data_IF_733725762876
#
_entry.id   IF_733725762876
#
_cell.length_a   1.000
_cell.length_b   1.000
_cell.length_c   1.000
_cell.angle_alpha   90.00
_cell.angle_beta   90.00
_cell.angle_gamma   90.00
#
_symmetry.space_group_name_H-M   'P 1'
#
loop_
_entity.id
_entity.type
_entity.pdbx_description
1 polymer ?
#
# COMPACT_ATOMS: atom_id res chain seq x y z
N UNK A 1 11.25 20.81 -17.55
CA UNK A 1 10.46 19.98 -19.23
C UNK A 1 9.30 19.11 -18.08
N UNK A 2 8.24 19.35 -18.81
CA UNK A 2 7.42 19.23 -18.37
C UNK A 2 6.54 18.01 -19.46
N UNK A 3 6.52 16.96 -19.10
CA UNK A 3 5.90 15.66 -20.11
C UNK A 3 4.45 15.10 -19.32
N UNK A 4 3.22 15.77 -20.21
CA UNK A 4 2.11 14.36 -19.76
C UNK A 4 2.44 14.00 -20.84
N UNK A 5 1.79 12.53 -20.61
CA UNK A 5 0.65 11.98 -20.93
C UNK A 5 -0.04 12.11 -20.44
N UNK A 6 -1.72 12.03 -20.88
CA UNK A 6 -3.11 12.13 -20.76
C UNK A 6 -3.94 11.38 -20.77
N UNK A 7 -3.61 10.66 -19.54
CA UNK A 7 -4.55 9.61 -18.96
C UNK A 7 -4.53 10.48 -17.20
N UNK A 8 -6.09 11.02 -16.91
CA UNK A 8 -6.07 10.98 -15.92
C UNK A 8 -5.84 9.71 -14.92
N UNK A 9 -4.92 9.41 -14.28
CA UNK A 9 -4.89 7.92 -12.95
C UNK A 9 -6.58 7.70 -12.77
N UNK A 10 -7.25 6.72 -13.15
CA UNK A 10 -8.62 6.57 -12.67
C UNK A 10 -8.45 5.53 -11.46
N UNK A 11 -7.38 4.99 -10.92
CA UNK A 11 -7.29 3.96 -9.88
C UNK A 11 -7.60 5.06 -8.74
N UNK A 12 -8.20 4.16 -7.71
CA UNK A 12 -8.61 4.31 -6.41
C UNK A 12 -7.96 3.73 -5.28
N UNK A 13 -7.64 4.43 -4.08
CA UNK A 13 -6.84 3.91 -3.22
C UNK A 13 -7.63 3.80 -1.91
N UNK A 14 -8.17 2.82 -1.12
CA UNK A 14 -8.69 2.91 -0.11
C UNK A 14 -8.45 2.04 1.35
N UNK A 15 -8.70 2.15 2.32
CA UNK A 15 -8.43 0.89 3.63
C UNK A 15 -10.00 0.58 3.26
N UNK A 16 -10.20 -0.62 3.84
CA UNK A 16 -11.48 -1.31 3.74
C UNK A 16 -11.63 -2.17 4.82
N UNK A 17 -12.76 -2.15 5.00
CA UNK A 17 -12.77 -3.24 6.17
C UNK A 17 -12.91 -4.57 6.38
N UNK A 18 -13.62 -4.84 5.15
CA UNK A 18 -13.18 -6.16 4.15
C UNK A 18 -13.01 -6.19 2.89
N UNK A 19 -13.05 -6.87 2.02
CA UNK A 19 -12.86 -7.39 0.47
C UNK A 19 -14.47 -6.84 0.11
N UNK A 20 -15.32 -7.79 0.71
CA UNK A 20 -16.38 -7.53 0.42
C UNK A 20 -17.25 -6.19 0.49
N UNK A 21 -16.85 -5.31 1.75
CA UNK A 21 -17.01 -3.88 1.60
C UNK A 21 -16.27 -3.33 0.15
N UNK A 22 -14.88 -3.55 0.19
CA UNK A 22 -14.41 -2.61 -1.27
C UNK A 22 -15.28 -3.20 -2.54
N UNK A 23 -15.40 -4.36 -2.48
CA UNK A 23 -16.30 -5.04 -3.40
C UNK A 23 -17.46 -4.12 -3.97
N UNK A 24 -18.20 -3.75 -3.04
CA UNK A 24 -19.43 -2.76 -3.16
C UNK A 24 -19.15 -1.42 -3.79
N UNK A 25 -17.90 -1.08 -3.16
CA UNK A 25 -17.41 0.38 -4.20
C UNK A 25 -17.79 0.57 -5.23
N UNK A 26 -18.34 1.42 -5.69
CA UNK A 26 -18.31 1.74 -7.20
C UNK A 26 -16.85 2.43 -7.73
N UNK A 27 -16.33 2.62 -9.26
CA UNK A 27 -15.28 2.88 -9.39
C UNK A 27 -14.24 2.03 -9.68
N UNK A 28 -13.58 1.58 -11.12
CA UNK A 28 -12.64 0.77 -10.85
C UNK A 28 -11.32 1.36 -12.00
N UNK A 29 -10.24 1.12 -12.15
CA UNK A 29 -9.43 0.33 -10.88
C UNK A 29 -9.49 0.73 -8.67
N UNK A 30 -9.76 -0.35 -8.68
CA UNK A 30 -10.05 -0.09 -7.10
C UNK A 30 -8.69 -0.85 -6.33
N UNK A 31 -7.64 -0.11 -5.57
CA UNK A 31 -7.37 -1.10 -4.91
C UNK A 31 -7.34 -0.95 -3.07
N UNK A 32 -7.78 -1.88 -2.57
CA UNK A 32 -8.27 -1.92 -1.15
C UNK A 32 -7.17 -2.87 -0.34
N UNK A 33 -6.71 -1.56 0.45
CA UNK A 33 -5.69 -2.48 1.55
C UNK A 33 -6.62 -2.93 2.79
N UNK A 34 -6.40 -4.27 2.63
CA UNK A 34 -7.42 -4.95 4.49
C UNK A 34 -6.38 -5.06 5.17
N UNK A 35 -6.78 -5.04 6.54
CA UNK A 35 -5.72 -5.53 7.35
C UNK A 35 -5.57 -7.03 7.25
N UNK A 36 -4.59 -7.71 7.43
CA UNK A 36 -4.07 -8.85 7.64
C UNK A 36 -4.84 -9.75 8.48
N UNK A 37 -5.55 -10.35 8.44
CA UNK A 37 -6.22 -11.45 9.63
C UNK A 37 -5.26 -12.33 10.41
N UNK A 38 -4.23 -12.82 9.23
CA UNK A 38 -3.33 -13.69 9.60
C UNK A 38 -2.51 -13.26 10.92
N UNK A 39 -2.36 -14.25 11.85
CA UNK A 39 -1.84 -13.95 13.50
C UNK A 39 -0.09 -14.03 13.51
N UNK A 40 0.23 -14.12 12.29
CA UNK A 40 2.07 -13.72 11.98
C UNK A 40 2.50 -12.71 12.51
N UNK A 41 3.58 -12.80 13.27
CA UNK A 41 4.02 -12.56 14.53
C UNK A 41 5.77 -11.71 14.12
N UNK A 42 5.65 -10.53 13.19
CA UNK A 42 7.42 -10.09 13.30
C UNK A 42 7.68 -9.64 14.29
N UNK A 43 8.37 -10.15 15.22
CA UNK A 43 8.75 -9.49 16.53
C UNK A 43 7.95 -8.61 17.65
N UNK A 44 6.66 -8.58 17.45
CA UNK A 44 5.89 -7.54 17.79
C UNK A 44 5.09 -6.49 16.55
N UNK A 45 5.78 -6.28 15.54
CA UNK A 45 5.71 -5.77 15.20
C UNK A 45 4.48 -6.26 13.69
N UNK A 46 3.82 -6.04 13.51
CA UNK A 46 2.55 -6.02 12.38
C UNK A 46 1.89 -5.44 11.21
N UNK A 47 3.25 -5.25 10.43
CA UNK A 47 3.30 -4.25 9.06
C UNK A 47 2.15 -5.01 8.02
N UNK A 48 1.90 -5.90 7.80
CA UNK A 48 1.07 -6.42 7.08
C UNK A 48 -0.57 -6.45 6.83
N UNK A 49 -0.72 -6.27 5.39
CA UNK A 49 -1.96 -6.38 4.94
C UNK A 49 -1.89 -6.75 4.02
N UNK A 50 -3.19 -6.58 3.04
CA UNK A 50 -3.30 -7.62 2.33
C UNK A 50 -4.16 -6.06 1.34
N UNK A 51 -2.89 -5.95 0.08
CA UNK A 51 -3.98 -5.22 -1.19
C UNK A 51 -4.57 -6.12 -2.19
N UNK A 52 -5.69 -5.85 -1.87
CA UNK A 52 -6.60 -6.34 -3.10
C UNK A 52 -6.72 -5.25 -4.60
N UNK A 53 -6.58 -5.44 -5.50
CA UNK A 53 -6.96 -5.11 -6.52
C UNK A 53 -8.21 -5.46 -7.41
N UNK A 54 -9.12 -4.73 -7.76
CA UNK A 54 -10.17 -4.69 -8.49
C UNK A 54 -10.07 -4.04 -9.63
N UNK A 55 -10.17 -4.98 -10.90
CA UNK A 55 -10.46 -4.45 -12.04
C UNK A 55 -11.92 -3.82 -12.80
N UNK A 56 -11.81 -2.96 -13.78
CA UNK A 56 -13.06 -3.21 -14.56
C UNK A 56 -14.08 -4.59 -14.75
N UNK A 57 -12.81 -5.16 -15.19
CA UNK A 57 -13.46 -6.54 -16.34
C UNK A 57 -14.11 -7.39 -14.61
N UNK A 58 -13.91 -7.24 -13.81
CA UNK A 58 -14.24 -7.71 -12.69
C UNK A 58 -13.29 -8.61 -12.35
N UNK A 59 -11.72 -8.47 -12.39
CA UNK A 59 -10.75 -9.55 -12.12
C UNK A 59 -10.22 -9.19 -10.69
N UNK A 60 -9.73 -9.95 -9.64
CA UNK A 60 -9.05 -10.02 -8.42
C UNK A 60 -7.95 -10.07 -8.75
N UNK A 61 -6.84 -9.35 -8.24
CA UNK A 61 -5.60 -9.61 -7.71
C UNK A 61 -4.92 -9.49 -6.53
N UNK A 62 -4.74 -10.51 -5.59
CA UNK A 62 -4.51 -10.33 -4.48
C UNK A 62 -2.70 -10.05 -4.20
N UNK A 63 -1.90 -9.22 -3.83
CA UNK A 63 -0.51 -9.05 -3.29
C UNK A 63 -0.70 -8.63 -1.88
N UNK A 64 0.86 -8.90 -1.56
CA UNK A 64 1.09 -8.84 0.00
C UNK A 64 1.63 -7.27 0.34
N UNK A 65 1.30 -6.88 0.92
CA UNK A 65 1.92 -5.73 1.07
C UNK A 65 2.57 -5.33 2.86
N UNK A 66 3.64 -4.60 2.78
CA UNK A 66 3.69 -4.12 4.64
C UNK A 66 3.51 -2.91 4.61
N UNK A 67 2.66 -1.72 5.42
CA UNK A 67 2.29 -0.87 5.88
C UNK A 67 2.95 -0.72 7.09
N UNK A 68 3.26 0.64 7.93
CA UNK A 68 3.70 0.97 8.75
C UNK A 68 3.14 2.60 8.97
N UNK A 69 2.13 3.02 9.87
CA UNK A 69 1.78 3.62 10.01
C UNK A 69 2.68 4.41 11.75
N UNK A 70 2.84 5.88 11.38
CA UNK A 70 3.37 6.75 12.50
C UNK A 70 2.94 5.83 14.01
N UNK A 71 3.33 6.10 15.12
CA UNK A 71 2.75 5.30 16.64
C UNK A 71 1.90 4.38 16.69
N UNK A 72 1.95 3.67 15.43
CA UNK A 72 1.34 2.14 15.50
C UNK A 72 2.56 1.38 15.39
N UNK A 73 2.45 0.24 16.42
CA UNK A 73 3.20 -0.97 16.28
C UNK A 73 2.36 -2.39 15.29
N UNK A 74 1.34 -1.88 15.25
CA UNK A 74 0.79 -3.10 14.36
C UNK A 74 -0.80 -2.09 13.42
N UNK A 75 -0.45 -2.53 11.83
CA UNK A 75 -0.88 -2.15 11.18
C UNK A 75 -2.66 -2.61 11.34
N UNK A 76 -3.07 -3.78 11.66
CA UNK A 76 -4.41 -4.06 11.69
C UNK A 76 -5.22 -3.46 12.39
N UNK A 77 -4.81 -2.98 13.56
CA UNK A 77 -5.15 -1.93 15.08
C UNK A 77 -5.41 -0.98 14.39
N UNK A 78 -4.34 -0.14 13.76
CA UNK A 78 -4.67 0.97 12.94
C UNK A 78 -6.06 0.97 12.28
N UNK A 79 -5.62 -0.17 11.41
CA UNK A 79 -6.92 0.34 9.90
C UNK A 79 -7.61 -0.43 10.62
N UNK A 80 -8.02 -1.33 11.62
CA UNK A 80 -9.24 -1.92 12.30
C UNK A 80 -9.76 -0.18 13.15
N UNK A 81 -9.01 0.96 13.22
CA UNK A 81 -9.51 1.81 14.16
C UNK A 81 -10.15 3.24 13.22
N UNK A 82 -10.14 2.94 11.81
CA UNK A 82 -10.26 3.86 10.77
C UNK A 82 -11.49 3.66 10.20
N UNK A 83 -12.00 2.04 10.26
CA UNK A 83 -12.82 1.60 9.75
C UNK A 83 -13.95 0.74 10.55
N UNK A 84 -15.26 0.95 10.64
CA UNK A 84 -15.89 0.46 10.91
C UNK A 84 -17.39 -0.64 10.58
N UNK A 85 -18.38 -1.09 11.07
CA UNK A 85 -19.21 -1.53 10.32
C UNK A 85 -20.19 -0.25 9.67
N UNK A 86 -19.94 1.13 10.10
CA UNK A 86 -20.86 2.33 9.69
C UNK A 86 -20.26 2.84 9.01
N UNK A 87 -19.19 2.37 8.77
CA UNK A 87 -18.06 3.46 7.64
C UNK A 87 -17.19 2.22 7.52
N UNK A 88 -17.56 0.96 6.57
CA UNK A 88 -16.11 0.42 5.86
C UNK A 88 -15.16 0.82 5.04
N UNK A 89 -15.29 1.69 4.08
CA UNK A 89 -14.44 2.29 3.78
C UNK A 89 -13.59 3.50 3.91
N UNK A 90 -12.78 3.75 3.82
CA UNK A 90 -11.98 5.19 3.98
C UNK A 90 -11.03 5.21 2.83
N UNK A 91 -11.01 6.38 2.07
CA UNK A 91 -10.04 7.31 1.13
C UNK A 91 -8.41 7.06 1.89
N UNK A 92 -7.68 6.47 0.88
CA UNK A 92 -6.23 6.96 1.27
C UNK A 92 -5.58 7.95 2.03
N UNK A 93 -6.24 9.11 1.54
CA UNK A 93 -5.97 10.30 1.28
C UNK A 93 -6.61 10.91 2.44
N UNK A 94 -7.55 10.28 3.26
CA UNK A 94 -8.24 10.42 4.06
C UNK A 94 -7.38 10.08 5.52
N UNK A 95 -6.20 9.47 5.55
CA UNK A 95 -5.57 8.51 6.51
C UNK A 95 -5.02 9.43 7.26
N UNK A 96 -5.18 10.17 8.36
CA UNK A 96 -4.63 10.92 9.62
C UNK A 96 -3.09 11.15 10.00
N UNK A 97 -2.54 9.83 10.03
CA UNK A 97 -1.20 10.03 10.37
C UNK A 97 0.13 9.36 9.23
N UNK A 98 0.84 10.09 9.68
CA UNK A 98 2.00 10.01 8.50
C UNK A 98 2.26 7.84 8.36
N UNK A 99 2.43 7.61 6.84
CA UNK A 99 2.77 6.21 7.39
C UNK A 99 3.53 6.14 5.65
N UNK A 100 3.90 4.98 5.67
CA UNK A 100 4.44 4.21 4.22
C UNK A 100 4.32 2.56 3.89
N UNK A 101 4.70 2.26 2.82
CA UNK A 101 4.47 0.89 2.43
C UNK A 101 5.19 0.29 1.82
N UNK A 102 5.10 -0.94 1.57
CA UNK A 102 6.33 -1.37 0.99
C UNK A 102 5.83 -2.68 -0.27
N UNK A 103 5.68 -3.18 -1.39
CA UNK A 103 5.47 -3.94 -1.76
C UNK A 103 6.58 -5.54 -0.74
N UNK A 104 5.73 -6.67 -0.71
CA UNK A 104 7.00 -7.91 -0.02
C UNK A 104 8.02 -8.11 -1.44
N UNK A 105 7.52 -8.39 -2.29
CA UNK A 105 8.58 -8.78 -3.55
C UNK A 105 8.38 -7.65 -4.67
N UNK A 106 9.91 -7.91 -5.26
CA UNK A 106 9.98 -7.08 -6.55
C UNK A 106 8.85 -7.43 -7.72
N UNK A 107 8.91 -8.73 -7.39
CA UNK A 107 8.00 -9.36 -8.88
C UNK A 107 6.08 -8.81 -8.91
N UNK A 108 5.28 -7.92 -7.59
CA UNK A 108 4.55 -7.06 -7.20
C UNK A 108 4.47 -6.29 -8.01
N UNK A 109 5.62 -5.44 -8.13
CA UNK A 109 5.41 -4.03 -9.13
C UNK A 109 5.23 -4.29 -10.50
N UNK A 110 6.03 -5.23 -10.59
CA UNK A 110 5.31 -5.67 -12.21
C UNK A 110 4.28 -6.15 -12.23
N UNK A 111 3.75 -6.93 -11.24
CA UNK A 111 1.92 -7.61 -11.35
C UNK A 111 1.02 -6.48 -11.05
N UNK A 112 1.63 -5.15 -10.96
CA UNK A 112 0.98 -4.16 -10.28
C UNK A 112 0.56 -3.49 -12.12
N UNK A 113 2.05 -3.47 -12.74
CA UNK A 113 1.82 -2.87 -13.58
C UNK A 113 1.11 -3.11 -14.48
N UNK A 114 1.42 -4.37 -14.70
CA UNK A 114 0.50 -5.88 -16.00
C UNK A 114 -0.67 -5.63 -15.42
N UNK A 115 -1.61 -5.11 -14.63
CA UNK A 115 -2.85 -5.19 -14.01
C UNK A 115 -3.69 -3.61 -14.16
N UNK A 116 -3.16 -2.66 -13.49
CA UNK A 116 -3.59 -1.80 -14.00
C UNK A 116 -2.97 -0.25 -15.07
N UNK A 117 -2.01 -0.78 -15.32
CA UNK A 117 -1.12 0.02 -16.36
C UNK A 117 -0.23 0.71 -15.00
N UNK A 118 0.64 1.37 -16.35
CA UNK A 118 1.81 2.25 -15.83
C UNK A 118 1.58 3.81 -14.84
N UNK A 119 0.54 4.14 -15.46
CA UNK A 119 -0.24 5.63 -14.85
C UNK A 119 -0.46 5.46 -13.51
N UNK A 120 -1.72 4.60 -12.98
CA UNK A 120 -2.40 3.68 -12.21
C UNK A 120 -1.91 3.45 -11.51
N UNK A 121 -0.35 2.43 -11.90
CA UNK A 121 0.14 1.58 -11.17
C UNK A 121 1.30 3.30 -9.95
N UNK A 122 2.22 4.20 -11.37
CA UNK A 122 2.48 5.10 -10.48
C UNK A 122 1.70 6.00 -9.46
N UNK A 123 0.33 6.07 -9.86
CA UNK A 123 -0.27 6.89 -9.20
C UNK A 123 -0.81 6.28 -7.83
N UNK A 124 -1.90 4.76 -7.51
CA UNK A 124 -1.53 4.39 -6.45
C UNK A 124 -0.15 4.06 -5.92
N UNK A 125 0.98 4.05 -5.91
CA UNK A 125 2.33 3.67 -5.17
C UNK A 125 2.44 4.95 -4.46
N UNK A 126 2.36 5.74 -5.71
CA UNK A 126 2.07 7.19 -4.63
C UNK A 126 0.94 7.49 -3.41
N UNK A 127 0.00 7.48 -3.80
CA UNK A 127 -1.02 7.21 -2.73
C UNK A 127 -0.93 6.51 -1.94
N UNK A 128 -0.39 5.43 -1.86
CA UNK A 128 0.00 4.22 -0.56
C UNK A 128 1.14 4.91 0.36
N UNK A 129 2.00 5.90 -0.25
CA UNK A 129 3.18 6.36 0.35
C UNK A 129 4.60 4.96 0.52
N UNK A 130 4.61 4.41 -1.18
CA UNK A 130 5.43 3.32 -1.23
C UNK A 130 7.18 3.74 -0.94
N UNK A 131 7.75 3.36 -0.25
CA UNK A 131 9.11 3.86 -0.10
C UNK A 131 9.88 3.10 -1.12
N UNK A 132 9.94 2.57 -1.77
CA UNK A 132 10.87 2.58 -3.16
C UNK A 132 10.56 3.44 -4.23
N UNK A 133 9.08 3.63 -4.17
CA UNK A 133 8.75 4.92 -5.19
C UNK A 133 9.44 6.12 -4.79
N UNK A 134 8.90 6.31 -3.81
CA UNK A 134 9.74 7.77 -2.97
C UNK A 134 11.04 7.76 -3.25
N UNK A 135 12.09 6.71 -2.51
CA UNK A 135 13.11 6.51 -2.94
C UNK A 135 13.83 6.80 -4.62
N UNK A 136 13.31 6.39 -5.01
CA UNK A 136 13.41 5.92 -6.75
C UNK A 136 13.06 7.61 -7.45
N UNK A 137 12.19 7.87 -7.08
CA UNK A 137 11.66 9.83 -7.02
C UNK A 137 12.38 10.94 -6.45
N UNK A 138 13.25 10.68 -5.52
CA UNK A 138 13.55 11.31 -4.48
C UNK A 138 12.75 12.44 -4.57
N UNK A 139 11.51 12.05 -3.76
CA UNK A 139 9.74 12.36 -3.57
C UNK A 139 9.44 12.06 -2.12
N UNK A 140 8.81 12.76 -1.67
CA UNK A 140 8.10 12.59 0.05
C UNK A 140 9.17 12.13 0.74
N UNK A 141 9.87 13.61 1.34
CA UNK A 141 10.67 13.65 2.41
C UNK A 141 10.18 12.29 3.75
N UNK A 142 8.97 12.80 3.68
CA UNK A 142 8.83 12.33 5.26
C UNK A 142 8.70 10.61 5.60
N UNK A 143 8.38 10.43 3.86
CA UNK A 143 8.32 8.81 3.90
C UNK A 143 9.89 8.04 4.05
N UNK A 144 10.60 8.84 2.72
CA UNK A 144 11.75 8.48 2.89
C UNK A 144 12.61 8.85 4.39
N UNK A 145 12.67 9.64 5.55
CA UNK A 145 12.71 9.88 6.51
C UNK A 145 12.08 8.32 7.70
N UNK A 146 11.02 7.95 7.08
CA UNK A 146 10.63 6.41 7.74
C UNK A 146 11.41 5.44 7.36
N UNK A 147 11.60 5.79 6.52
CA UNK A 147 13.06 4.63 5.70
C UNK A 147 14.40 4.61 6.55
N UNK A 148 14.38 5.63 7.40
CA UNK A 148 16.00 5.25 7.52
C UNK A 148 15.65 5.30 9.41
N UNK A 149 14.13 5.01 9.75
CA UNK A 149 14.03 4.35 11.14
C UNK A 149 14.05 2.75 11.68
N UNK A 150 14.52 2.70 12.79
CA UNK A 150 14.96 1.62 13.62
C UNK A 150 13.60 0.41 13.27
N UNK A 151 12.53 0.71 13.47
CA UNK A 151 11.24 0.13 13.21
C UNK A 151 10.91 -0.31 11.72
N UNK A 152 11.54 0.83 10.88
CA UNK A 152 11.31 0.43 9.31
C UNK A 152 12.45 -0.71 8.64
N UNK A 153 13.23 -0.75 9.41
CA UNK A 153 14.31 -1.77 9.29
C UNK A 153 14.33 -3.23 10.05
N UNK A 154 13.30 -2.74 11.08
CA UNK A 154 13.49 -4.47 11.81
C UNK A 154 11.71 -4.97 11.20
N UNK A 155 10.93 -4.08 11.56
CA UNK A 155 9.55 -4.84 10.79
C UNK A 155 9.19 -4.09 9.44
N UNK A 156 9.43 -3.85 8.66
CA UNK A 156 9.54 -3.86 7.09
C UNK A 156 10.58 -4.56 5.94
N UNK A 157 12.09 -4.55 5.91
CA UNK A 157 12.67 -5.11 5.34
C UNK A 157 12.97 -6.56 5.95
N UNK A 158 13.02 -7.12 6.99
CA UNK A 158 13.52 -8.30 7.64
C UNK A 158 13.64 -9.65 6.39
N UNK A 159 12.67 -9.90 5.51
CA UNK A 159 13.26 -10.79 4.68
C UNK A 159 13.96 -10.91 3.99
N UNK A 160 14.87 -11.91 3.41
CA UNK A 160 16.14 -12.13 3.13
C UNK A 160 15.87 -11.69 1.62
N UNK A 161 14.40 -11.42 0.95
CA UNK A 161 14.50 -11.03 -0.54
C UNK A 161 13.72 -9.70 -0.46
N UNK A 162 13.27 -8.93 0.77
CA UNK A 162 13.25 -7.44 0.60
C UNK A 162 14.30 -6.75 0.43
N UNK A 163 15.27 -6.91 1.11
CA UNK A 163 16.46 -6.44 1.06
C UNK A 163 17.34 -6.29 -0.59
N UNK A 164 16.91 -7.36 -1.19
CA UNK A 164 17.26 -7.08 -2.70
C UNK A 164 16.59 -6.87 -3.66
N UNK A 165 15.03 -5.72 -3.39
CA UNK A 165 14.39 -5.13 -3.85
C UNK A 165 14.20 -3.64 -3.93
N UNK A 166 15.03 -4.01 -2.19
CA UNK A 166 15.10 -2.25 -1.85
C UNK A 166 16.84 -1.71 -2.82
N UNK A 167 17.88 -2.63 -2.67
CA UNK A 167 18.95 -2.37 -3.13
C UNK A 167 19.31 -2.46 -4.19
N UNK A 168 18.15 -2.54 -5.11
CA UNK A 168 18.05 -2.50 -6.69
C UNK A 168 17.19 -1.62 -7.55
N UNK A 169 16.77 -0.36 -6.28
CA UNK A 169 15.88 0.92 -6.72
C UNK A 169 17.35 2.17 -7.11
#
# INVERSE_FOLDING_TARGET
MTRAPTGKATASVVIARSLNAARNLEGRPLLAIVADEDNWNDYGLRHYADLFILTEDGEETRVNLRIMFVGWDNARDYIKSVVSAESPIRPIEQVGVSFCSLQSEATQYRQLVEVLGFENTVFALRSMHDAVLANLEQEDADVIALTLTEDFHLGMIRNAGRYTAYRRG
#
